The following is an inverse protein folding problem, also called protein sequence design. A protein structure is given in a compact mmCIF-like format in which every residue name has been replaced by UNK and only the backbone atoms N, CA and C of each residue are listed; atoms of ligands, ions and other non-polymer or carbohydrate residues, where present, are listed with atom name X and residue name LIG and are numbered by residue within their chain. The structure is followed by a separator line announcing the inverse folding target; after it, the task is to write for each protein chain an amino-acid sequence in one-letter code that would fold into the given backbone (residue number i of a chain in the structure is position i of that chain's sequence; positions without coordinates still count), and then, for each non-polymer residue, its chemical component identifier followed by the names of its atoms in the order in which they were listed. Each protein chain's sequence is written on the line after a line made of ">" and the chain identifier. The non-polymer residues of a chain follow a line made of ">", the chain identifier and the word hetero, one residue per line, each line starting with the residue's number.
data_IF_213630481874
#
_entry.id   IF_213630481874
#
_cell.length_a   1.000
_cell.length_b   1.000
_cell.length_c   1.000
_cell.angle_alpha   90.00
_cell.angle_beta   90.00
_cell.angle_gamma   90.00
#
_symmetry.space_group_name_H-M   'P 1'
#
loop_
_entity.id
_entity.type
_entity.pdbx_description
1 polymer ?
#
# COMPACT_ATOMS: atom_id res chain seq x y z
N UNK A 1 -19.11 -34.96 -13.66
CA UNK A 1 -20.05 -33.68 -12.85
C UNK A 1 -19.17 -32.29 -13.83
N UNK A 2 -20.12 -31.76 -14.79
CA UNK A 2 -19.71 -30.61 -15.60
C UNK A 2 -19.61 -29.30 -14.68
N UNK A 3 -18.90 -28.92 -13.98
CA UNK A 3 -18.70 -27.26 -13.44
C UNK A 3 -19.37 -26.73 -14.78
N UNK A 4 -20.27 -25.99 -14.25
CA UNK A 4 -21.15 -24.26 -15.11
C UNK A 4 -20.71 -23.53 -14.54
N UNK A 5 -19.55 -22.14 -14.82
CA UNK A 5 -19.42 -21.39 -14.53
C UNK A 5 -20.66 -20.64 -14.76
N UNK A 6 -21.30 -19.85 -13.48
CA UNK A 6 -21.97 -18.33 -13.54
C UNK A 6 -21.18 -17.31 -14.26
N UNK A 7 -21.16 -17.24 -15.23
CA UNK A 7 -20.96 -15.64 -15.54
C UNK A 7 -22.32 -14.95 -14.89
N UNK A 8 -21.33 -14.23 -13.85
CA UNK A 8 -22.01 -13.04 -13.21
C UNK A 8 -22.24 -11.59 -14.22
N UNK A 9 -23.17 -11.41 -14.56
CA UNK A 9 -23.68 -10.32 -15.55
C UNK A 9 -23.59 -9.84 -14.36
N UNK A 10 -22.31 -8.58 -14.62
CA UNK A 10 -21.94 -6.94 -13.72
C UNK A 10 -22.62 -6.18 -14.57
N UNK A 11 -24.35 -5.89 -14.69
CA UNK A 11 -24.93 -5.08 -15.04
C UNK A 11 -24.44 -3.59 -13.78
N UNK A 12 -23.54 -3.22 -14.53
CA UNK A 12 -23.43 -1.95 -13.37
C UNK A 12 -24.38 -1.43 -13.50
N UNK A 13 -25.57 -1.21 -12.41
CA UNK A 13 -26.51 -0.79 -12.05
C UNK A 13 -26.42 1.08 -11.58
N UNK A 14 -26.46 1.67 -12.78
CA UNK A 14 -26.19 3.32 -12.68
C UNK A 14 -26.78 4.04 -11.61
N UNK A 15 -26.86 3.51 -10.52
CA UNK A 15 -27.76 4.03 -9.24
C UNK A 15 -26.29 3.78 -8.03
N UNK A 16 -25.19 4.91 -8.75
CA UNK A 16 -24.55 5.83 -7.62
C UNK A 16 -24.93 6.72 -7.24
N UNK A 17 -26.05 6.58 -5.96
CA UNK A 17 -26.53 7.70 -5.37
C UNK A 17 -25.61 9.61 -5.34
N UNK A 18 -24.11 9.83 -5.32
CA UNK A 18 -23.74 10.74 -5.59
C UNK A 18 -23.46 10.87 -6.85
N UNK A 19 -23.31 10.35 -8.08
CA UNK A 19 -23.52 10.88 -9.29
C UNK A 19 -25.12 11.34 -9.56
N UNK A 20 -25.74 10.69 -9.44
CA UNK A 20 -27.00 11.43 -9.31
C UNK A 20 -27.32 12.29 -8.60
N UNK A 21 -26.97 12.51 -7.46
CA UNK A 21 -26.51 14.05 -7.18
C UNK A 21 -25.95 15.31 -7.80
N UNK A 22 -25.02 14.80 -8.27
CA UNK A 22 -24.06 15.79 -8.59
C UNK A 22 -25.23 16.22 -10.75
N UNK A 23 -25.33 15.36 -11.01
CA UNK A 23 -25.99 15.21 -12.21
C UNK A 23 -27.30 16.35 -12.08
N UNK A 24 -28.01 16.14 -11.04
CA UNK A 24 -29.22 16.63 -10.50
C UNK A 24 -29.05 18.05 -10.20
N UNK A 25 -27.56 18.61 -9.70
CA UNK A 25 -27.08 19.68 -9.23
C UNK A 25 -26.12 20.75 -10.46
N UNK A 26 -26.20 19.94 -11.38
CA UNK A 26 -25.51 20.93 -12.77
C UNK A 26 -27.01 21.91 -13.23
N UNK A 27 -26.55 23.09 -13.05
CA UNK A 27 -27.53 24.19 -13.64
C UNK A 27 -27.28 23.79 -15.35
N UNK A 28 -26.12 22.98 -16.12
CA UNK A 28 -26.01 23.20 -17.09
C UNK A 28 -27.35 21.87 -17.53
N UNK A 29 -27.11 20.51 -17.14
CA UNK A 29 -27.88 19.84 -17.07
C UNK A 29 -29.58 20.16 -17.26
N UNK A 30 -30.12 20.96 -16.29
CA UNK A 30 -31.20 21.39 -16.50
C UNK A 30 -31.71 22.72 -17.20
N UNK A 31 -30.49 23.17 -17.81
CA UNK A 31 -30.57 24.00 -19.03
C UNK A 31 -30.96 23.28 -20.61
N UNK A 32 -30.28 22.37 -20.64
CA UNK A 32 -30.10 21.27 -22.08
C UNK A 32 -31.52 20.30 -21.73
N UNK A 33 -32.08 20.27 -20.66
CA UNK A 33 -33.52 19.41 -20.42
C UNK A 33 -34.68 20.07 -20.65
N UNK A 34 -34.59 21.48 -20.29
CA UNK A 34 -35.71 22.68 -20.58
C UNK A 34 -35.33 23.03 -22.24
N UNK A 35 -34.28 23.13 -22.45
CA UNK A 35 -34.33 23.25 -24.24
C UNK A 35 -34.11 22.17 -25.08
N UNK A 36 -34.72 21.15 -24.41
CA UNK A 36 -35.22 19.27 -24.85
C UNK A 36 -36.79 19.29 -24.87
N UNK A 37 -37.18 20.07 -23.90
CA UNK A 37 -38.35 19.74 -23.88
C UNK A 37 -39.05 20.60 -24.40
N UNK A 38 -38.64 22.35 -24.84
CA UNK A 38 -39.37 23.10 -25.46
C UNK A 38 -39.35 23.11 -26.85
N UNK A 39 -38.27 22.03 -27.56
CA UNK A 39 -38.06 21.51 -28.77
C UNK A 39 -39.43 20.30 -28.78
N UNK A 40 -39.59 19.53 -28.35
CA UNK A 40 -40.35 18.37 -28.09
C UNK A 40 -42.01 19.04 -28.46
N UNK A 41 -41.96 19.93 -27.22
CA UNK A 41 -43.58 20.68 -27.70
C UNK A 41 -43.93 21.34 -28.72
N UNK A 42 -43.34 22.19 -29.83
CA UNK A 42 -43.14 22.68 -30.66
C UNK A 42 -43.39 21.60 -32.13
N UNK A 43 -42.94 20.18 -31.54
CA UNK A 43 -43.16 19.35 -32.96
C UNK A 43 -44.29 18.67 -33.09
N UNK A 44 -45.13 18.56 -31.68
CA UNK A 44 -46.82 18.04 -31.58
C UNK A 44 -47.72 18.86 -32.02
N UNK A 45 -47.12 20.42 -32.38
CA UNK A 45 -48.37 20.97 -33.44
C UNK A 45 -48.53 20.80 -34.77
N UNK A 46 -47.50 20.22 -35.48
CA UNK A 46 -47.30 20.31 -36.79
C UNK A 46 -48.34 18.89 -37.85
N UNK A 47 -49.95 19.35 -38.59
CA UNK A 47 -50.42 18.27 -38.99
C UNK A 47 -50.08 17.57 -39.95
N UNK A 48 -50.18 16.42 -39.91
CA UNK A 48 -49.90 15.45 -40.90
C UNK A 48 -49.81 15.36 -42.67
N UNK A 49 -49.10 15.75 -43.69
CA UNK A 49 -48.65 16.10 -44.63
C UNK A 49 -47.86 15.70 -45.36
N UNK A 50 -47.79 14.47 -46.01
CA UNK A 50 -46.79 13.81 -46.91
C UNK A 50 -45.42 13.65 -47.25
N UNK A 51 -45.11 12.32 -47.57
CA UNK A 51 -43.87 11.80 -47.10
C UNK A 51 -42.54 11.66 -47.84
N UNK A 52 -41.97 13.47 -48.17
CA UNK A 52 -41.50 13.83 -48.85
C UNK A 52 -40.08 14.41 -47.91
N UNK A 53 -40.18 14.53 -46.61
CA UNK A 53 -39.31 14.88 -45.36
C UNK A 53 -38.57 14.47 -44.83
N UNK A 54 -38.51 12.70 -45.32
CA UNK A 54 -37.79 11.55 -44.24
C UNK A 54 -36.47 11.61 -44.71
N UNK A 55 -36.72 11.50 -45.85
CA UNK A 55 -34.88 11.76 -46.55
C UNK A 55 -33.30 12.74 -46.42
N UNK A 56 -34.52 14.03 -46.31
CA UNK A 56 -33.82 15.27 -46.18
C UNK A 56 -33.66 15.40 -44.59
N UNK A 57 -34.11 14.89 -43.81
CA UNK A 57 -34.18 15.07 -42.35
C UNK A 57 -33.17 13.93 -41.68
N UNK A 58 -33.41 12.57 -42.23
CA UNK A 58 -32.45 11.76 -41.76
C UNK A 58 -31.40 12.39 -42.43
N UNK A 59 -30.60 12.49 -43.66
CA UNK A 59 -29.10 12.72 -44.24
C UNK A 59 -28.52 14.08 -43.42
N UNK A 60 -29.59 14.89 -43.21
CA UNK A 60 -29.08 16.32 -42.11
C UNK A 60 -28.73 15.86 -41.01
N UNK A 61 -29.58 15.12 -40.04
CA UNK A 61 -29.30 14.30 -39.18
C UNK A 61 -27.82 13.84 -38.84
N UNK A 62 -27.60 12.43 -40.07
CA UNK A 62 -26.09 11.50 -40.28
C UNK A 62 -25.32 12.46 -40.54
N UNK A 63 -25.24 14.03 -41.16
CA UNK A 63 -24.61 14.88 -41.20
C UNK A 63 -23.71 15.51 -40.57
N UNK A 64 -24.82 16.15 -39.24
CA UNK A 64 -24.69 16.40 -37.91
C UNK A 64 -23.85 15.75 -36.83
N UNK A 65 -24.53 14.12 -37.57
CA UNK A 65 -23.91 13.00 -36.51
C UNK A 65 -22.25 12.72 -36.79
N UNK A 66 -21.92 13.04 -37.63
CA UNK A 66 -20.81 12.87 -38.54
C UNK A 66 -19.85 14.07 -38.20
N UNK A 67 -20.43 15.10 -38.32
CA UNK A 67 -19.38 16.38 -37.44
C UNK A 67 -19.16 16.02 -36.39
N UNK A 68 -19.95 16.15 -35.41
CA UNK A 68 -19.42 15.78 -33.95
C UNK A 68 -18.93 14.40 -33.69
N UNK A 69 -18.92 13.39 -34.23
CA UNK A 69 -18.04 12.22 -33.88
C UNK A 69 -16.82 12.75 -34.31
N UNK A 70 -16.64 13.32 -35.72
CA UNK A 70 -15.44 13.85 -36.45
C UNK A 70 -14.49 15.21 -35.03
N UNK A 71 -15.52 15.89 -34.31
CA UNK A 71 -14.86 16.45 -33.65
C UNK A 71 -14.78 16.02 -32.15
N UNK A 72 -15.21 15.22 -31.98
CA UNK A 72 -14.75 14.42 -30.87
C UNK A 72 -13.68 13.94 -30.95
N UNK A 73 -13.27 13.33 -32.18
CA UNK A 73 -12.69 12.27 -32.30
C UNK A 73 -11.00 13.03 -32.65
N UNK A 74 -10.86 14.78 -32.98
CA UNK A 74 -10.35 15.25 -33.15
C UNK A 74 -9.52 15.57 -31.60
N UNK A 75 -10.77 16.15 -31.02
CA UNK A 75 -10.48 16.79 -29.55
C UNK A 75 -10.03 15.52 -28.91
N UNK A 76 -10.10 14.01 -29.08
CA UNK A 76 -9.38 13.38 -28.07
C UNK A 76 -8.11 12.75 -28.58
N UNK A 77 -7.71 13.07 -29.88
CA UNK A 77 -6.52 12.75 -30.49
C UNK A 77 -5.59 14.24 -29.87
N UNK A 78 -6.04 15.07 -29.86
CA UNK A 78 -5.43 16.80 -29.39
C UNK A 78 -5.03 16.19 -27.81
N UNK A 79 -5.76 15.82 -27.08
CA UNK A 79 -5.59 15.55 -25.61
C UNK A 79 -4.50 14.75 -25.34
N UNK A 80 -4.87 13.37 -26.46
CA UNK A 80 -3.36 12.40 -26.20
C UNK A 80 -2.31 12.62 -26.33
N UNK A 81 -1.93 13.46 -27.90
CA UNK A 81 -0.84 14.23 -28.03
C UNK A 81 -0.33 15.20 -26.68
N UNK A 82 -1.21 15.96 -26.29
CA UNK A 82 -1.15 17.00 -25.09
C UNK A 82 -0.63 16.24 -24.05
N UNK A 83 -1.07 15.44 -23.51
CA UNK A 83 -0.65 14.45 -22.57
C UNK A 83 0.45 13.58 -22.66
N UNK A 84 1.31 13.34 -23.67
CA UNK A 84 2.30 12.70 -24.51
C UNK A 84 3.27 13.83 -24.41
N UNK A 85 3.27 14.77 -25.01
CA UNK A 85 4.18 15.78 -24.72
C UNK A 85 4.10 16.14 -23.36
N UNK A 86 3.11 16.45 -22.48
CA UNK A 86 3.40 17.17 -21.23
C UNK A 86 4.79 16.28 -20.42
N UNK A 87 4.50 14.75 -20.84
CA UNK A 87 4.89 13.50 -20.05
C UNK A 87 6.37 13.78 -20.49
N UNK A 88 6.56 13.98 -21.93
CA UNK A 88 8.31 14.62 -22.53
C UNK A 88 8.84 15.58 -21.82
N UNK A 89 7.95 16.56 -22.09
CA UNK A 89 8.91 17.43 -21.46
C UNK A 89 8.77 17.59 -20.00
N UNK A 90 7.89 16.96 -18.57
CA UNK A 90 8.00 16.99 -17.53
C UNK A 90 9.36 15.85 -17.66
N UNK A 91 9.66 15.07 -17.96
CA UNK A 91 10.83 13.41 -17.91
C UNK A 91 12.44 14.97 -18.39
N UNK A 92 12.14 15.17 -19.38
CA UNK A 92 13.32 16.26 -19.80
C UNK A 92 13.66 17.04 -18.80
N UNK A 93 12.36 17.83 -18.11
CA UNK A 93 13.00 18.49 -16.99
C UNK A 93 13.32 17.97 -16.13
N UNK A 94 13.20 17.02 -15.25
CA UNK A 94 13.81 16.19 -14.43
C UNK A 94 14.75 15.35 -14.82
N UNK A 95 15.23 15.24 -16.23
CA UNK A 95 16.06 14.53 -16.44
C UNK A 95 17.92 15.42 -16.20
N UNK A 96 17.40 17.33 -16.81
CA UNK A 96 17.97 18.19 -16.91
C UNK A 96 18.24 18.52 -15.61
N UNK A 97 17.75 18.53 -14.09
CA UNK A 97 17.74 18.49 -13.27
C UNK A 97 18.82 17.69 -12.41
N UNK A 98 18.66 16.42 -12.67
CA UNK A 98 19.02 15.51 -12.52
C UNK A 98 21.27 15.06 -12.88
N UNK A 99 20.95 15.49 -13.83
CA UNK A 99 21.80 15.36 -14.75
C UNK A 99 23.17 16.00 -13.94
N UNK A 100 22.87 17.32 -13.98
CA UNK A 100 24.37 18.02 -13.46
C UNK A 100 24.64 17.85 -11.75
N UNK A 101 23.47 17.34 -11.27
CA UNK A 101 23.33 16.62 -9.79
C UNK A 101 23.95 15.03 -9.51
N UNK A 102 24.37 14.32 -10.46
CA UNK A 102 24.70 13.38 -10.71
C UNK A 102 26.51 13.47 -11.25
N UNK A 103 26.55 14.58 -11.78
CA UNK A 103 27.85 15.21 -12.50
C UNK A 103 28.80 15.64 -11.12
N UNK A 104 28.24 16.23 -10.21
CA UNK A 104 28.57 16.86 -9.47
C UNK A 104 28.91 15.35 -7.99
N UNK A 105 28.07 14.94 -8.11
CA UNK A 105 28.26 13.82 -7.23
C UNK A 105 29.41 12.61 -8.01
N UNK A 106 29.38 12.51 -8.82
CA UNK A 106 30.42 11.55 -9.53
C UNK A 106 31.55 11.92 -9.52
N UNK A 107 32.02 13.23 -9.75
CA UNK A 107 33.15 14.04 -9.20
C UNK A 107 33.85 13.89 -7.92
N UNK A 108 32.70 13.98 -7.13
CA UNK A 108 32.73 14.35 -5.74
C UNK A 108 32.96 12.73 -5.15
N UNK A 109 32.88 11.75 -5.25
CA UNK A 109 32.87 10.53 -5.34
C UNK A 109 34.33 10.13 -5.82
N UNK A 110 34.64 10.67 -7.19
CA UNK A 110 36.00 10.39 -7.85
C UNK A 110 36.79 11.23 -7.00
N UNK A 111 36.92 12.05 -6.21
CA UNK A 111 37.87 12.56 -5.48
C UNK A 111 37.67 12.03 -4.26
N UNK A 112 37.38 11.06 -3.83
CA UNK A 112 37.58 10.07 -2.32
C UNK A 112 38.61 9.44 -2.37
N UNK A 113 39.45 9.61 -1.59
CA UNK A 113 40.48 8.71 -0.61
C UNK A 113 40.49 7.23 -0.84
N UNK A 114 41.31 6.20 -0.80
CA UNK A 114 41.53 5.72 -0.28
C UNK A 114 41.00 5.21 1.16
N UNK A 115 41.37 6.04 1.65
CA UNK A 115 41.02 6.44 3.50
C UNK A 115 39.90 6.48 3.60
N UNK A 116 38.80 7.50 3.13
CA UNK A 116 37.50 7.89 3.10
C UNK A 116 37.10 6.04 3.05
N UNK A 117 37.26 5.68 1.68
CA UNK A 117 36.31 4.13 1.40
C UNK A 117 36.67 3.31 2.69
N UNK A 118 38.01 3.68 2.85
CA UNK A 118 38.11 1.93 4.45
C UNK A 118 37.23 2.59 5.48
N UNK A 119 37.01 4.34 5.64
CA UNK A 119 36.10 4.68 6.85
C UNK A 119 34.50 3.93 6.68
N UNK A 120 33.75 4.30 5.58
CA UNK A 120 32.64 4.21 4.88
C UNK A 120 32.22 2.66 5.11
N UNK A 121 33.63 1.85 4.82
CA UNK A 121 33.52 0.26 4.65
C UNK A 121 33.06 -0.05 6.49
N UNK A 122 33.50 0.52 7.31
CA UNK A 122 34.04 0.34 8.55
C UNK A 122 33.03 0.83 9.75
N UNK A 123 31.96 1.62 8.95
CA UNK A 123 30.75 2.89 9.69
C UNK A 123 29.97 1.70 9.12
N UNK A 124 30.00 1.17 8.32
CA UNK A 124 28.83 0.48 7.11
C UNK A 124 29.06 -1.05 8.36
N UNK A 125 30.01 -1.60 8.43
CA UNK A 125 29.99 -3.02 8.89
C UNK A 125 29.75 -2.56 10.45
N UNK A 126 29.65 -1.20 11.27
CA UNK A 126 29.50 -1.26 12.55
C UNK A 126 27.95 -0.98 12.06
N UNK A 127 27.41 -0.02 11.46
CA UNK A 127 25.67 -0.39 11.14
C UNK A 127 25.10 -1.96 11.08
N UNK A 128 25.67 -2.09 10.37
CA UNK A 128 25.13 -3.61 9.86
C UNK A 128 25.16 -4.73 11.13
N UNK A 129 25.96 -4.42 12.05
CA UNK A 129 26.36 -5.02 13.35
C UNK A 129 25.07 -4.28 14.83
N UNK A 130 24.95 -3.06 14.42
CA UNK A 130 24.00 -2.40 15.16
C UNK A 130 22.20 -2.87 14.83
N UNK A 131 22.22 -3.28 12.89
CA UNK A 131 20.91 -3.76 12.81
C UNK A 131 21.14 -5.10 13.28
N UNK A 132 21.73 -6.28 13.11
CA UNK A 132 21.79 -7.42 13.85
C UNK A 132 21.15 -7.94 14.94
N UNK A 133 22.24 -6.43 15.78
CA UNK A 133 22.09 -6.54 17.15
C UNK A 133 20.22 -5.87 17.91
N UNK A 134 20.25 -5.69 16.68
CA UNK A 134 18.66 -5.63 17.58
C UNK A 134 17.60 -5.83 16.96
N UNK A 135 17.72 -6.67 15.88
CA UNK A 135 16.82 -7.44 15.46
C UNK A 135 17.37 -9.19 16.48
N UNK A 136 18.31 -9.28 16.68
CA UNK A 136 18.57 -10.50 17.65
C UNK A 136 17.87 -9.83 18.96
N UNK A 137 18.36 -9.28 19.72
CA UNK A 137 17.45 -8.65 20.71
C UNK A 137 15.74 -8.62 20.56
N UNK A 138 15.72 -7.90 19.69
CA UNK A 138 13.81 -8.15 18.95
C UNK A 138 13.78 -9.43 19.41
N UNK A 139 13.94 -9.88 18.95
CA UNK A 139 13.78 -12.14 18.52
C UNK A 139 13.75 -12.73 20.04
N UNK A 140 14.96 -11.95 20.19
CA UNK A 140 15.33 -13.05 21.71
C UNK A 140 13.73 -12.46 23.14
N UNK A 141 13.13 -11.55 23.03
CA UNK A 141 12.12 -11.45 24.24
C UNK A 141 10.35 -11.36 23.16
N UNK A 142 10.76 -10.72 21.81
CA UNK A 142 9.20 -10.89 20.94
C UNK A 142 8.78 -12.79 21.03
N UNK A 143 9.76 -13.35 20.33
CA UNK A 143 9.49 -14.94 20.20
C UNK A 143 8.99 -15.39 21.32
N UNK A 144 9.23 -15.25 22.49
CA UNK A 144 9.15 -16.52 23.88
C UNK A 144 7.42 -15.91 23.82
N UNK A 145 7.48 -14.57 23.76
CA UNK A 145 6.04 -13.34 24.47
C UNK A 145 4.88 -13.82 23.53
N UNK A 146 5.34 -13.88 22.19
CA UNK A 146 4.50 -14.42 21.01
C UNK A 146 4.01 -15.84 21.11
N UNK A 147 5.07 -16.54 21.38
CA UNK A 147 4.48 -18.03 21.51
C UNK A 147 3.55 -18.08 22.90
N UNK A 148 3.90 -17.64 24.19
CA UNK A 148 3.00 -17.30 25.50
C UNK A 148 1.84 -17.26 24.92
N UNK A 149 1.55 -15.85 24.43
CA UNK A 149 0.39 -15.64 24.18
C UNK A 149 -0.41 -16.38 23.19
N UNK A 150 -0.08 -16.96 22.41
CA UNK A 150 -0.57 -18.29 21.46
C UNK A 150 -1.17 -19.50 22.32
N UNK A 151 -0.80 -19.88 23.25
CA UNK A 151 -0.74 -20.63 23.58
C UNK A 151 -2.56 -20.70 24.35
N UNK A 152 -3.04 -19.69 24.54
CA UNK A 152 -4.26 -19.26 25.55
C UNK A 152 -5.10 -18.77 24.52
N UNK A 153 -6.33 -19.16 24.31
CA UNK A 153 -7.10 -17.89 23.32
C UNK A 153 -7.31 -16.83 24.22
N UNK A 154 -7.72 -16.87 25.79
CA UNK A 154 -8.07 -16.08 26.80
C UNK A 154 -6.68 -14.87 26.80
N UNK A 155 -5.95 -15.10 26.33
CA UNK A 155 -4.77 -14.02 26.18
C UNK A 155 -4.87 -13.35 24.67
N UNK A 156 -4.66 -14.36 23.71
CA UNK A 156 -4.60 -13.85 22.58
C UNK A 156 -5.91 -12.83 22.43
N UNK A 157 -7.04 -12.26 23.13
CA UNK A 157 -8.30 -11.67 22.65
C UNK A 157 -7.78 -10.04 23.80
N UNK A 158 -7.49 -10.02 24.89
CA UNK A 158 -6.74 -8.78 25.38
C UNK A 158 -5.19 -8.55 24.98
N UNK A 159 -4.01 -9.62 24.41
CA UNK A 159 -3.16 -8.92 23.50
C UNK A 159 -2.84 -8.35 22.48
N UNK A 160 -3.74 -8.86 21.60
CA UNK A 160 -4.07 -8.39 20.37
C UNK A 160 -4.33 -7.04 20.13
N UNK A 161 -5.57 -6.66 20.62
CA UNK A 161 -5.90 -4.89 20.60
C UNK A 161 -4.91 -3.99 21.21
N UNK A 162 -4.18 -4.84 22.09
CA UNK A 162 -3.35 -3.96 23.13
C UNK A 162 -2.22 -3.54 22.24
N UNK A 163 -1.23 -5.10 21.51
CA UNK A 163 -0.22 -4.96 21.14
C UNK A 163 -0.62 -4.44 19.58
N UNK A 164 -2.10 -4.48 18.94
CA UNK A 164 -2.28 -3.64 17.74
C UNK A 164 -1.96 -2.09 18.21
N UNK A 165 -2.67 -1.41 18.89
CA UNK A 165 -2.55 -0.09 19.73
C UNK A 165 -1.11 0.31 19.93
N UNK A 166 -0.59 -0.19 20.78
CA UNK A 166 1.09 -0.01 21.32
C UNK A 166 1.87 0.11 19.48
N UNK A 167 1.60 -0.66 18.46
CA UNK A 167 2.14 -0.77 17.08
C UNK A 167 1.78 0.36 16.27
N UNK A 168 0.88 0.77 16.62
CA UNK A 168 0.10 2.03 15.76
C UNK A 168 0.71 3.33 15.92
N UNK A 169 1.72 3.26 17.22
CA UNK A 169 2.13 4.24 17.40
C UNK A 169 3.83 4.44 16.62
N UNK A 170 3.58 5.77 16.22
CA UNK A 170 4.82 6.29 15.34
C UNK A 170 6.11 5.59 16.32
N UNK A 171 6.86 4.35 16.24
CA UNK A 171 8.54 4.75 16.93
C UNK A 171 9.25 5.57 16.35
N UNK A 172 9.08 6.38 15.34
CA UNK A 172 10.43 7.60 15.48
C UNK A 172 9.44 8.77 16.80
N UNK A 173 8.36 9.41 16.94
CA UNK A 173 7.67 10.06 17.78
C UNK A 173 8.43 9.56 18.98
N UNK A 174 9.11 8.51 19.52
CA UNK A 174 9.78 8.29 20.99
C UNK A 174 11.05 8.58 20.80
N UNK A 175 11.77 8.65 19.51
CA UNK A 175 13.22 8.36 19.45
C UNK A 175 13.53 10.43 20.50
N UNK A 176 12.89 11.59 20.53
CA UNK A 176 13.83 12.34 21.20
C UNK A 176 13.76 11.90 22.87
N UNK A 177 12.02 11.60 23.06
CA UNK A 177 12.10 11.32 24.46
C UNK A 177 13.16 10.01 24.87
N UNK A 178 13.34 8.90 24.06
CA UNK A 178 14.45 7.96 24.26
C UNK A 178 15.67 8.77 24.29
N UNK A 179 16.30 9.38 23.24
CA UNK A 179 17.27 10.10 23.52
C UNK A 179 17.48 10.68 24.61
N UNK A 180 16.39 11.31 24.59
CA UNK A 180 16.92 12.54 26.34
C UNK A 180 17.05 11.54 27.55
N UNK A 181 16.47 10.30 27.66
CA UNK A 181 16.52 9.38 28.53
C UNK A 181 17.76 8.67 28.39
N UNK A 182 18.19 8.52 27.35
CA UNK A 182 19.88 7.76 26.87
C UNK A 182 20.73 8.70 27.21
N UNK A 183 20.95 10.40 27.26
CA UNK A 183 22.03 11.26 27.43
C UNK A 183 22.15 11.12 29.56
N UNK A 184 20.93 10.88 29.71
CA UNK A 184 20.49 11.19 31.18
C UNK A 184 21.14 9.78 31.74
N UNK A 185 21.04 9.00 31.19
CA UNK A 185 21.26 7.60 31.59
C UNK A 185 22.86 6.94 31.27
N UNK A 186 23.28 8.56 30.42
CA UNK A 186 24.82 7.67 30.27
C UNK A 186 25.19 7.16 29.04
N UNK A 187 23.99 6.34 28.25
CA UNK A 187 24.27 5.16 27.22
C UNK A 187 25.28 5.68 26.23
N UNK A 188 26.36 4.73 25.97
CA UNK A 188 26.70 5.07 24.86
C UNK A 188 25.99 5.21 23.38
N UNK A 189 25.91 5.98 22.76
CA UNK A 189 25.20 6.09 21.35
C UNK A 189 25.53 5.07 20.31
N UNK A 190 26.19 4.52 20.56
CA UNK A 190 26.30 2.94 19.54
C UNK A 190 24.83 2.04 20.28
N UNK A 191 25.03 2.03 21.57
CA UNK A 191 23.75 0.98 22.21
C UNK A 191 22.45 2.00 22.16
N UNK A 192 22.59 3.28 21.87
CA UNK A 192 21.00 4.05 22.16
C UNK A 192 20.60 3.69 20.92
N UNK A 193 21.48 4.04 19.49
CA UNK A 193 21.15 3.41 18.09
C UNK A 193 20.63 2.25 18.03
N UNK A 194 21.73 1.08 18.40
CA UNK A 194 20.77 -0.18 18.20
C UNK A 194 19.53 -0.28 19.23
N UNK A 195 19.47 0.56 20.67
CA UNK A 195 17.87 0.64 20.90
C UNK A 195 16.85 1.45 20.59
N UNK A 196 17.01 2.33 19.72
CA UNK A 196 16.07 3.03 18.85
C UNK A 196 15.60 1.64 17.76
N UNK A 197 16.17 1.23 17.39
CA UNK A 197 16.16 0.43 16.36
C UNK A 197 15.22 -0.43 16.71
N UNK A 198 15.38 -0.85 18.05
CA UNK A 198 14.70 -2.19 18.21
C UNK A 198 13.45 -2.04 19.04
N UNK A 199 13.32 -0.57 19.02
CA UNK A 199 11.66 0.28 19.44
C UNK A 199 10.57 0.24 18.01
N UNK A 200 11.47 -0.15 16.65
CA UNK A 200 10.90 -0.38 15.41
C UNK A 200 10.78 -1.40 15.12
N UNK A 201 11.59 -2.60 15.27
CA UNK A 201 12.01 -3.53 14.45
C UNK A 201 10.92 -4.43 15.14
N UNK A 202 11.24 -4.19 16.87
CA UNK A 202 9.99 -5.56 17.85
C UNK A 202 8.78 -5.50 17.34
N UNK A 203 7.83 -4.87 16.99
CA UNK A 203 6.68 -4.73 16.41
C UNK A 203 6.55 -5.98 15.23
N UNK A 204 7.13 -5.92 14.48
CA UNK A 204 7.17 -6.46 12.70
C UNK A 204 7.54 -7.89 13.59
N UNK A 205 8.60 -8.37 13.81
CA UNK A 205 9.00 -9.51 14.83
C UNK A 205 8.01 -9.81 15.18
N UNK A 206 7.37 -9.37 16.58
CA UNK A 206 6.28 -10.09 17.39
C UNK A 206 5.03 -9.99 16.47
N UNK A 207 4.69 -9.15 15.64
CA UNK A 207 3.18 -9.62 14.81
C UNK A 207 3.23 -11.09 13.86
N UNK A 208 4.41 -11.18 13.37
CA UNK A 208 5.07 -12.42 12.54
C UNK A 208 4.92 -13.53 13.29
N UNK A 209 5.91 -13.69 14.27
CA UNK A 209 5.78 -14.32 15.15
C UNK A 209 4.31 -15.26 15.97
N UNK A 210 3.47 -14.03 16.01
CA UNK A 210 2.13 -14.20 16.94
C UNK A 210 1.31 -14.78 15.54
N UNK A 211 1.16 -14.28 14.31
CA UNK A 211 0.53 -15.02 13.20
C UNK A 211 1.43 -16.27 13.26
N UNK A 212 2.36 -16.50 12.92
CA UNK A 212 2.41 -18.06 13.12
C UNK A 212 2.65 -19.22 14.00
N UNK A 213 2.58 -18.85 15.05
CA UNK A 213 2.76 -19.35 16.56
C UNK A 213 1.10 -19.81 16.35
N UNK A 214 0.04 -18.85 16.15
CA UNK A 214 -1.41 -18.72 16.01
C UNK A 214 -2.01 -20.20 14.81
N UNK A 215 -1.22 -20.55 13.97
CA UNK A 215 -1.44 -21.60 13.25
C UNK A 215 -0.98 -23.26 13.58
N UNK A 216 -0.23 -23.10 14.86
CA UNK A 216 -0.17 -24.42 15.06
C UNK A 216 -1.27 -25.20 15.62
N UNK A 217 -1.34 -26.19 15.30
CA UNK A 217 -2.30 -27.01 15.46
C UNK A 217 -2.43 -27.42 17.31
N UNK A 218 -3.80 -27.16 18.00
CA UNK A 218 -3.51 -27.64 19.55
C UNK A 218 -3.54 -28.93 19.77
N UNK A 219 -3.99 -29.86 18.92
CA UNK A 219 -3.69 -31.08 18.82
C UNK A 219 -2.16 -31.56 18.92
N UNK A 220 -1.17 -31.10 18.33
CA UNK A 220 0.37 -31.24 18.40
C UNK A 220 0.87 -31.46 19.78
N UNK A 221 0.28 -29.66 20.29
CA UNK A 221 0.56 -29.97 21.94
C UNK A 221 0.11 -30.74 22.37
N UNK A 222 -0.89 -30.89 22.42
CA UNK A 222 -1.63 -32.27 23.43
C UNK A 222 -1.06 -33.38 23.38
N UNK A 223 -1.13 -33.71 22.39
CA UNK A 223 -0.32 -34.81 21.80
C UNK A 223 1.11 -35.03 22.25
N UNK A 224 2.05 -34.38 22.41
CA UNK A 224 2.97 -34.32 23.18
C UNK A 224 2.95 -34.15 24.57
N UNK A 225 2.12 -33.69 24.70
CA UNK A 225 1.98 -33.87 26.71
C UNK A 225 1.06 -35.60 26.90
N UNK A 226 0.50 -35.78 26.18
CA UNK A 226 0.54 -37.34 26.38
C UNK A 226 1.63 -38.51 26.44
N UNK A 227 1.99 -37.88 25.67
CA UNK A 227 3.25 -38.54 25.98
C UNK A 227 4.64 -38.59 26.35
N UNK A 228 4.43 -37.63 27.48
CA UNK A 228 4.89 -37.11 28.83
C UNK A 228 5.66 -35.89 28.17
N UNK A 229 5.82 -35.78 27.19
CA UNK A 229 7.27 -34.67 27.24
C UNK A 229 7.24 -33.52 28.06
N UNK A 230 8.18 -33.13 28.42
CA UNK A 230 8.37 -31.71 28.84
C UNK A 230 8.34 -30.76 28.14
N UNK A 231 7.74 -29.62 29.20
CA UNK A 231 7.50 -28.41 28.66
C UNK A 231 8.48 -27.55 27.68
N UNK A 232 9.63 -27.54 28.12
CA UNK A 232 10.94 -27.68 27.49
C UNK A 232 11.20 -28.14 26.11
N UNK A 233 10.55 -29.11 25.70
CA UNK A 233 10.89 -29.91 24.57
C UNK A 233 9.46 -30.37 23.79
N UNK A 234 8.50 -29.77 24.10
CA UNK A 234 7.35 -28.89 23.39
C UNK A 234 7.66 -27.30 23.11
N UNK A 235 8.74 -27.39 23.61
CA UNK A 235 8.86 -25.30 23.29
C UNK A 235 10.27 -25.54 22.13
N UNK A 236 10.98 -26.54 22.23
CA UNK A 236 12.23 -26.50 21.39
C UNK A 236 12.10 -27.27 20.31
N UNK A 237 11.05 -28.27 20.29
CA UNK A 237 11.23 -29.07 19.10
C UNK A 237 9.99 -28.89 18.61
N UNK A 238 8.52 -28.24 19.01
CA UNK A 238 7.33 -28.09 18.35
C UNK A 238 7.31 -26.77 17.96
N UNK A 239 6.99 -25.87 18.60
CA UNK A 239 6.98 -24.25 19.07
C UNK A 239 7.88 -23.37 18.12
N UNK A 240 9.28 -23.81 18.34
CA UNK A 240 10.33 -23.05 18.14
C UNK A 240 10.41 -22.87 16.43
N UNK A 241 10.72 -24.76 15.90
CA UNK A 241 10.66 -24.61 14.42
C UNK A 241 9.50 -24.41 14.13
N UNK A 242 8.47 -24.03 14.31
CA UNK A 242 6.97 -23.85 13.53
C UNK A 242 7.08 -22.71 13.13
N UNK A 243 7.69 -21.48 14.34
CA UNK A 243 7.69 -20.41 14.32
C UNK A 243 8.39 -19.29 13.04
N UNK A 244 9.89 -20.67 12.96
CA UNK A 244 10.54 -20.08 12.19
C UNK A 244 10.22 -19.37 10.63
N UNK A 245 9.62 -19.94 10.05
CA UNK A 245 9.38 -18.92 8.63
C UNK A 245 8.97 -17.87 9.07
N UNK A 246 8.03 -17.57 9.91
CA UNK A 246 7.32 -16.60 10.47
C UNK A 246 8.33 -15.44 11.12
N UNK A 247 9.31 -15.94 11.55
CA UNK A 247 10.44 -14.99 12.74
C UNK A 247 11.14 -14.78 11.43
N UNK A 248 11.21 -15.14 10.40
CA UNK A 248 12.44 -15.22 8.67
C UNK A 248 11.11 -14.03 7.99
N UNK A 249 10.16 -13.64 7.73
CA UNK A 249 9.04 -12.94 7.41
C UNK A 249 9.34 -11.84 8.26
N UNK A 250 9.28 -11.67 9.77
CA UNK A 250 9.21 -10.75 10.88
C UNK A 250 10.67 -9.98 10.17
N UNK A 251 11.78 -10.51 9.62
CA UNK A 251 12.68 -9.87 10.33
C UNK A 251 13.31 -9.12 8.56
N UNK A 252 12.47 -9.96 7.43
CA UNK A 252 12.60 -9.31 6.21
C UNK A 252 11.38 -8.23 6.58
N UNK A 253 10.32 -8.33 6.70
CA UNK A 253 9.78 -7.04 6.73
C UNK A 253 10.28 -6.09 7.94
N UNK A 254 10.88 -6.08 8.72
CA UNK A 254 11.89 -5.09 9.64
C UNK A 254 13.27 -4.82 9.21
N UNK A 255 13.14 -5.14 8.18
CA UNK A 255 14.88 -4.69 7.46
C UNK A 255 14.60 -3.94 6.06
N UNK A 256 12.98 -3.76 5.73
CA UNK A 256 12.99 -2.50 5.10
C UNK A 256 12.47 -1.21 5.72
#
# INVERSE_FOLDING_TARGET
>A
HRFRMEESDTTISSQDPMLNWILNKSWIIKKIQKSFQASKKKIKSVPHKKNWQHSSISSFRQKIQNLNNQLLITHWRLWKWLGRTSIIIGLLLIFSWILPSTKNLFISVSHLGIQTWKQIFLESFWTLLRVIGSLVLGTLWTTPLAIWISLKPSRMQWAQPLIQTMASFPAPMLYPMALGAFIYLKIPFELGAMLLMLLGVQWYILFNVLAGATRIPAQLSQSMELIGSSRWTVWRYLLLPSVLPSLATGWITSAR
#
